data_IF_946201563224
#
_entry.id   IF_946201563224
#
_cell.length_a   1.000
_cell.length_b   1.000
_cell.length_c   1.000
_cell.angle_alpha   90.00
_cell.angle_beta   90.00
_cell.angle_gamma   90.00
#
_symmetry.space_group_name_H-M   'P 1'
#
loop_
_entity.id
_entity.type
_entity.pdbx_description
1 polymer ?
#
# COMPACT_ATOMS: atom_id res chain seq x y z
N UNK A 1 -16.95 -12.63 21.94
CA UNK A 1 -16.58 -11.90 20.33
C UNK A 1 -15.89 -10.72 20.69
N UNK A 2 -14.57 -10.65 20.51
CA UNK A 2 -13.83 -9.26 20.94
C UNK A 2 -13.76 -8.47 19.14
N UNK A 3 -14.35 -7.37 19.08
CA UNK A 3 -14.48 -6.70 18.12
C UNK A 3 -13.18 -5.69 18.27
N UNK A 4 -11.90 -6.21 17.84
CA UNK A 4 -10.75 -5.29 17.25
C UNK A 4 -10.74 -4.96 15.99
N UNK A 5 -11.97 -3.94 15.64
CA UNK A 5 -11.67 -3.37 14.51
C UNK A 5 -12.05 -1.79 14.08
N UNK A 6 -11.26 -0.96 15.34
CA UNK A 6 -10.90 0.48 15.09
C UNK A 6 -8.83 0.61 14.94
N UNK A 7 -8.58 0.84 13.83
CA UNK A 7 -6.99 1.30 13.46
C UNK A 7 -6.95 2.61 14.56
N UNK A 8 -5.94 2.07 15.15
CA UNK A 8 -5.70 2.88 16.31
C UNK A 8 -4.75 3.90 15.75
N UNK A 9 -4.27 3.79 14.62
CA UNK A 9 -3.53 4.72 13.63
C UNK A 9 -4.17 5.22 13.07
N UNK A 10 -3.94 7.07 13.32
CA UNK A 10 -4.70 7.91 12.47
C UNK A 10 -3.40 8.27 11.47
N UNK A 11 -4.21 7.70 10.48
CA UNK A 11 -3.50 7.76 8.88
C UNK A 11 -3.43 9.48 8.14
N UNK A 12 -4.14 10.31 8.61
CA UNK A 12 -4.03 11.54 8.37
C UNK A 12 -3.07 12.69 8.45
N UNK A 13 -2.28 12.07 9.66
CA UNK A 13 -1.31 12.67 11.01
C UNK A 13 -0.33 12.87 9.32
N UNK A 14 -0.05 14.20 9.96
CA UNK A 14 1.07 14.99 9.59
C UNK A 14 2.52 13.89 9.32
N UNK A 15 2.44 13.69 10.26
CA UNK A 15 3.93 13.20 10.18
C UNK A 15 4.06 11.59 9.51
N UNK A 16 2.88 10.80 8.60
CA UNK A 16 2.63 9.62 7.92
C UNK A 16 2.69 10.50 6.32
N UNK A 17 2.47 12.21 6.20
CA UNK A 17 2.62 12.79 4.96
C UNK A 17 3.79 13.40 4.74
N UNK A 18 4.21 13.65 6.18
CA UNK A 18 6.14 13.89 5.65
C UNK A 18 6.69 13.08 5.16
N UNK A 19 6.42 11.84 5.99
CA UNK A 19 7.20 10.46 5.97
C UNK A 19 7.25 9.68 4.13
N UNK A 20 5.65 10.11 3.49
CA UNK A 20 5.67 9.53 2.52
C UNK A 20 6.13 10.64 0.97
N UNK A 21 5.92 11.71 1.71
CA UNK A 21 6.56 12.62 0.73
C UNK A 21 8.18 12.38 0.88
N UNK A 22 8.71 12.40 1.67
CA UNK A 22 10.37 12.20 1.81
C UNK A 22 10.90 10.59 1.22
N UNK A 23 9.99 9.56 1.26
CA UNK A 23 10.02 8.51 0.74
C UNK A 23 9.94 8.68 -0.79
N UNK A 24 8.42 9.50 -1.69
CA UNK A 24 8.75 10.04 -2.74
C UNK A 24 9.57 10.76 -2.93
N UNK A 25 10.23 11.86 -2.38
CA UNK A 25 11.11 12.51 -2.84
C UNK A 25 12.82 11.26 -2.84
N UNK A 26 13.11 11.02 -1.99
CA UNK A 26 14.32 9.71 -2.27
C UNK A 26 14.11 8.71 -3.79
N UNK A 27 13.12 8.25 -4.10
CA UNK A 27 13.05 7.16 -5.39
C UNK A 27 12.17 8.18 -6.53
N UNK A 28 12.08 9.04 -6.19
CA UNK A 28 11.93 9.98 -7.57
C UNK A 28 12.75 11.26 -8.15
N UNK A 29 13.81 11.21 -7.32
CA UNK A 29 14.71 12.51 -7.36
C UNK A 29 15.57 12.54 -8.40
N UNK A 30 15.86 11.31 -9.17
CA UNK A 30 16.44 11.14 -10.19
C UNK A 30 15.89 11.61 -11.61
N UNK A 31 13.88 11.88 -11.44
CA UNK A 31 13.27 11.75 -12.17
C UNK A 31 13.19 10.39 -12.79
N UNK A 32 12.03 10.13 -13.29
CA UNK A 32 11.29 9.10 -13.98
C UNK A 32 11.81 9.04 -15.46
N UNK A 33 12.45 9.72 -15.98
CA UNK A 33 13.19 9.90 -17.25
C UNK A 33 12.65 8.45 -17.85
N UNK A 34 12.81 7.46 -17.80
CA UNK A 34 12.08 5.89 -18.45
C UNK A 34 10.50 5.98 -18.86
N UNK A 35 9.57 6.77 -17.53
CA UNK A 35 8.49 6.34 -17.68
C UNK A 35 7.58 8.10 -18.50
N UNK A 36 8.54 9.23 -18.57
CA UNK A 36 8.25 9.80 -19.11
C UNK A 36 8.74 10.49 -20.58
N UNK A 37 9.82 9.31 -20.87
CA UNK A 37 9.96 9.09 -22.68
C UNK A 37 9.37 7.47 -22.86
N UNK A 38 8.33 6.94 -22.17
CA UNK A 38 8.02 5.53 -22.98
C UNK A 38 6.81 5.62 -23.07
N UNK A 39 6.28 6.19 -21.79
CA UNK A 39 4.65 6.19 -21.67
C UNK A 39 3.87 7.66 -21.97
N UNK A 40 3.08 7.26 -23.56
CA UNK A 40 2.30 9.06 -23.53
C UNK A 40 1.38 9.52 -22.27
N UNK A 41 1.31 10.78 -21.91
CA UNK A 41 1.15 11.84 -20.68
C UNK A 41 -0.32 11.65 -20.98
N UNK A 42 -1.06 10.70 -21.33
CA UNK A 42 -2.78 10.71 -21.94
C UNK A 42 -3.56 9.29 -21.34
N UNK A 43 -1.88 8.15 -21.33
CA UNK A 43 -2.17 6.76 -21.37
C UNK A 43 -3.11 7.10 -19.88
N UNK A 44 -3.88 6.01 -20.20
CA UNK A 44 -5.10 5.58 -18.82
C UNK A 44 -4.58 4.31 -18.49
N UNK A 45 -4.29 3.50 -17.31
CA UNK A 45 -4.19 2.56 -16.95
C UNK A 45 -4.89 1.88 -15.71
N UNK A 46 -4.82 0.48 -15.79
CA UNK A 46 -5.72 -0.49 -13.95
C UNK A 46 -4.13 -0.96 -13.05
N UNK A 47 -4.12 -0.61 -12.02
CA UNK A 47 -3.12 -1.18 -11.80
C UNK A 47 -3.95 -2.05 -10.73
N UNK A 48 -3.32 -3.76 -10.80
CA UNK A 48 -4.09 -3.85 -9.58
C UNK A 48 -2.76 -4.38 -8.48
N UNK A 49 -2.77 -4.43 -7.00
CA UNK A 49 -2.20 -5.17 -5.94
C UNK A 49 -2.35 -6.16 -5.58
N UNK A 50 -1.90 -7.48 -5.61
CA UNK A 50 -2.20 -8.53 -5.14
C UNK A 50 -0.96 -9.30 -4.41
N UNK A 51 -1.45 -10.39 -3.70
CA UNK A 51 0.02 -10.71 -2.84
C UNK A 51 0.19 -12.21 -3.24
N UNK A 52 0.91 -12.30 -3.14
CA UNK A 52 2.35 -13.81 -3.81
C UNK A 52 2.09 -14.72 -2.69
N UNK A 53 1.74 -13.98 -1.80
CA UNK A 53 2.14 -15.19 -0.60
C UNK A 53 1.20 -15.49 0.34
N UNK A 54 0.62 -16.39 1.56
CA UNK A 54 -0.20 -15.96 2.29
C UNK A 54 0.50 -15.57 3.69
N UNK A 55 0.14 -14.09 4.28
CA UNK A 55 0.06 -13.33 5.06
C UNK A 55 -1.30 -12.41 5.78
N UNK A 56 -0.84 -11.77 7.12
CA UNK A 56 -1.69 -10.61 7.37
C UNK A 56 -1.01 -9.37 6.42
N UNK A 57 -2.19 -8.49 6.08
CA UNK A 57 -2.04 -7.13 5.02
C UNK A 57 -2.15 -6.11 6.30
N UNK A 58 -1.34 -5.17 6.22
CA UNK A 58 -1.22 -3.68 6.94
C UNK A 58 -0.81 -2.74 5.77
N UNK A 59 -1.04 -1.32 6.39
CA UNK A 59 -0.66 -0.81 5.25
C UNK A 59 -1.41 -0.31 3.81
N UNK A 60 -2.57 -0.44 4.07
CA UNK A 60 -3.16 -0.35 2.86
C UNK A 60 -3.78 1.17 2.80
N UNK A 61 -3.92 2.41 4.14
CA UNK A 61 -4.52 3.25 4.00
C UNK A 61 -3.06 4.05 3.47
N UNK A 62 -1.63 3.49 4.16
CA UNK A 62 -0.52 4.31 3.33
C UNK A 62 -0.18 4.33 2.11
N UNK A 63 -0.88 2.69 1.19
CA UNK A 63 -0.42 3.09 -0.07
C UNK A 63 -1.46 3.72 -0.45
N UNK A 64 -2.91 3.94 -0.43
CA UNK A 64 -3.66 5.04 -0.79
C UNK A 64 -3.13 6.59 -0.63
N UNK A 65 -2.57 6.92 0.46
CA UNK A 65 -1.52 7.74 0.87
C UNK A 65 -0.64 7.81 -0.32
N UNK A 66 0.18 7.24 -0.74
CA UNK A 66 1.26 7.33 -1.62
C UNK A 66 0.96 7.66 -2.82
N UNK A 67 -0.59 7.14 -3.61
CA UNK A 67 -0.95 7.43 -4.76
C UNK A 67 -1.39 8.92 -5.20
N UNK A 68 -2.23 8.97 -3.59
CA UNK A 68 -2.92 10.38 -3.71
C UNK A 68 -2.06 11.83 -3.84
N UNK A 69 -0.87 11.51 -3.03
CA UNK A 69 0.39 12.34 -3.35
C UNK A 69 0.78 12.64 -4.51
N UNK A 70 0.98 11.66 -5.27
CA UNK A 70 1.76 11.71 -6.87
C UNK A 70 0.40 12.36 -7.48
N UNK A 71 -0.46 12.10 -7.40
CA UNK A 71 -1.77 12.37 -8.39
C UNK A 71 -2.97 11.89 -7.60
N UNK A 72 -3.73 12.90 -6.86
CA UNK A 72 -4.95 13.30 -6.27
C UNK A 72 -6.33 12.96 -6.86
N UNK A 73 -6.29 13.07 -8.82
CA UNK A 73 -7.12 12.37 -9.53
C UNK A 73 -7.00 10.56 -9.72
N UNK A 74 -6.39 10.15 -9.24
CA UNK A 74 -6.75 8.68 -9.26
C UNK A 74 -7.30 8.65 -8.71
N UNK A 75 -8.11 6.42 -8.56
CA UNK A 75 -9.73 6.56 -8.34
C UNK A 75 -8.87 4.88 -7.51
N UNK A 76 -8.74 4.83 -6.26
CA UNK A 76 -8.27 3.75 -5.59
C UNK A 76 -9.38 3.13 -4.92
N UNK A 77 -9.48 1.92 -4.84
CA UNK A 77 -10.82 0.81 -4.20
C UNK A 77 -9.81 -0.27 -3.51
N UNK A 78 -9.84 0.04 -2.19
CA UNK A 78 -9.05 -0.67 -1.08
C UNK A 78 -10.12 -1.98 -1.53
N UNK A 79 -9.89 -3.31 -1.33
CA UNK A 79 -10.72 -4.41 -1.24
C UNK A 79 -10.52 -5.45 -0.47
N UNK A 80 -9.78 -4.90 0.68
CA UNK A 80 -9.54 -5.50 1.59
C UNK A 80 -9.29 -4.28 2.87
N UNK A 81 -9.42 -4.49 4.39
CA UNK A 81 -9.08 -3.88 5.48
C UNK A 81 -7.59 -4.28 6.09
N UNK A 82 -6.66 -3.51 6.46
CA UNK A 82 -5.66 -3.37 7.83
C UNK A 82 -6.07 -4.80 8.93
N UNK A 83 -5.13 -5.78 8.75
CA UNK A 83 -5.60 -7.06 9.89
C UNK A 83 -6.29 -8.13 9.08
N UNK A 84 -6.60 -8.16 7.56
CA UNK A 84 -7.26 -9.03 6.73
C UNK A 84 -5.93 -10.23 6.96
N UNK A 85 -6.17 -11.39 7.24
CA UNK A 85 -5.65 -13.06 5.76
C UNK A 85 -5.83 -13.34 5.11
N UNK A 86 -4.95 -12.55 4.11
CA UNK A 86 -4.80 -13.19 2.60
C UNK A 86 -4.32 -14.29 2.23
N UNK A 87 -4.87 -14.96 1.53
CA UNK A 87 -3.26 -16.21 0.89
C UNK A 87 -3.28 -15.77 -0.36
N UNK A 88 -1.98 -16.32 -1.00
CA UNK A 88 -1.92 -16.07 -2.14
C UNK A 88 -2.63 -15.68 -3.63
N UNK A 89 -2.84 -15.18 -3.72
CA UNK A 89 -3.52 -14.59 -5.30
C UNK A 89 -4.79 -13.27 -4.97
N UNK A 90 -4.82 -13.16 -3.35
CA UNK A 90 -5.65 -12.27 -3.28
C UNK A 90 -5.78 -11.11 -3.78
N UNK A 91 -6.61 -10.36 -3.87
CA UNK A 91 -5.92 -8.88 -4.29
C UNK A 91 -6.79 -8.13 -3.29
N UNK A 92 -5.92 -6.98 -3.33
CA UNK A 92 -5.91 -6.12 -2.24
C UNK A 92 -6.23 -4.56 -2.18
N UNK A 93 -6.08 -3.78 -3.36
CA UNK A 93 -6.47 -2.88 -4.20
C UNK A 93 -6.32 -2.67 -5.76
N UNK A 94 -7.35 -1.93 -5.74
CA UNK A 94 -7.19 -1.72 -7.92
C UNK A 94 -6.90 -0.40 -7.90
N UNK A 95 -6.02 0.12 -8.61
CA UNK A 95 -5.99 1.83 -8.76
C UNK A 95 -6.44 2.07 -10.10
N UNK A 96 -7.06 3.26 -10.90
CA UNK A 96 -6.88 3.39 -12.23
C UNK A 96 -6.73 5.04 -12.25
N UNK A 97 -5.98 5.24 -13.70
CA UNK A 97 -6.03 6.80 -13.95
C UNK A 97 -4.84 6.52 -14.65
N UNK A 98 -3.96 8.05 -14.69
CA UNK A 98 -2.59 8.29 -15.25
C UNK A 98 -1.47 7.07 -15.16
N UNK A 99 -1.32 6.64 -16.16
CA UNK A 99 -0.09 5.05 -16.25
C UNK A 99 1.15 5.69 -15.64
N UNK A 100 1.51 7.30 -15.99
CA UNK A 100 2.56 7.27 -15.56
C UNK A 100 2.61 7.68 -13.51
N UNK A 101 1.47 8.16 -13.60
CA UNK A 101 1.03 8.67 -11.97
C UNK A 101 1.32 6.87 -11.19
N UNK A 102 0.25 5.96 -11.98
CA UNK A 102 0.41 4.63 -11.13
C UNK A 102 1.81 3.87 -10.88
N UNK A 103 2.71 4.36 -12.21
CA UNK A 103 3.96 3.46 -12.14
C UNK A 103 4.95 4.35 -10.92
N UNK A 104 4.45 5.48 -11.45
CA UNK A 104 5.57 6.28 -10.47
C UNK A 104 5.66 5.76 -8.62
N UNK A 105 4.06 5.68 -8.21
CA UNK A 105 3.68 5.46 -6.89
C UNK A 105 4.00 3.91 -6.95
N UNK A 106 4.12 3.28 -7.78
CA UNK A 106 4.51 1.64 -7.50
C UNK A 106 5.34 0.98 -6.59
N UNK A 107 6.55 1.79 -6.27
CA UNK A 107 7.50 0.98 -5.54
C UNK A 107 7.13 1.89 -4.26
N UNK A 108 7.47 2.66 -4.12
CA UNK A 108 7.16 3.74 -3.26
C UNK A 108 6.13 2.90 -1.99
N UNK A 109 4.93 2.74 -2.66
CA UNK A 109 3.87 2.02 -2.24
C UNK A 109 4.08 0.57 -1.98
N UNK A 110 4.57 -0.58 -2.58
CA UNK A 110 4.69 -1.63 -2.09
C UNK A 110 6.00 -1.78 -1.61
N UNK A 111 6.90 -0.88 -1.18
CA UNK A 111 7.42 -0.95 -0.61
C UNK A 111 7.03 -1.00 1.10
N UNK A 112 6.29 0.55 1.36
CA UNK A 112 5.54 0.47 2.45
C UNK A 112 4.90 -1.01 2.87
N UNK A 113 3.92 -1.41 2.28
CA UNK A 113 3.13 -2.48 1.93
C UNK A 113 3.56 -3.62 2.72
N UNK A 114 4.93 -4.16 1.34
CA UNK A 114 5.45 -5.06 1.86
C UNK A 114 6.03 -5.35 3.34
N UNK A 115 6.71 -4.17 3.66
CA UNK A 115 7.51 -3.95 5.15
C UNK A 115 6.39 -4.38 6.21
N UNK A 116 4.96 -3.73 6.09
CA UNK A 116 3.88 -3.38 7.03
C UNK A 116 3.33 -4.67 7.45
N UNK A 117 3.23 -5.32 6.43
CA UNK A 117 2.61 -6.68 6.00
C UNK A 117 3.20 -7.81 6.63
N UNK A 118 4.52 -7.49 6.26
CA UNK A 118 5.79 -8.76 6.62
C UNK A 118 5.76 -8.45 8.29
N UNK A 119 5.78 -7.40 8.76
CA UNK A 119 5.63 -7.01 9.74
C UNK A 119 4.36 -7.96 10.95
N UNK A 120 3.19 -7.62 10.45
CA UNK A 120 1.81 -8.20 10.83
C UNK A 120 2.04 -9.46 10.40
N UNK A 121 2.39 -10.06 9.64
CA UNK A 121 2.26 -11.79 9.62
C UNK A 121 3.44 -12.29 10.14
N UNK A 122 4.64 -11.78 10.94
CA UNK A 122 5.47 -12.06 11.69
C UNK A 122 4.59 -12.11 13.14
N UNK A 123 4.39 -10.91 13.52
CA UNK A 123 3.62 -10.81 14.73
C UNK A 123 2.61 -11.80 15.21
N UNK A 124 1.57 -12.09 14.02
CA UNK A 124 0.36 -12.58 13.97
C UNK A 124 0.80 -14.09 14.67
N UNK A 125 2.19 -14.80 13.70
CA UNK A 125 2.33 -16.29 13.81
C UNK A 125 3.44 -16.34 15.10
N UNK A 126 4.35 -15.31 15.80
CA UNK A 126 4.79 -15.48 16.86
C UNK A 126 3.43 -15.79 18.43
N UNK A 127 2.16 -14.58 17.92
CA UNK A 127 1.23 -14.43 18.85
C UNK A 127 0.42 -15.84 18.96
N UNK A 128 0.27 -16.76 17.88
CA UNK A 128 -0.76 -17.79 17.76
C UNK A 128 -0.44 -18.76 18.84
N UNK A 129 0.53 -19.20 19.48
CA UNK A 129 0.20 -20.03 20.39
C UNK A 129 0.27 -19.64 21.99
N UNK A 130 0.41 -18.19 21.57
CA UNK A 130 -0.04 -17.31 23.26
C UNK A 130 -2.14 -17.75 23.60
N UNK A 131 -2.78 -17.69 22.36
CA UNK A 131 -4.10 -17.94 22.43
C UNK A 131 -4.37 -18.97 23.03
N UNK A 132 -3.44 -19.80 23.11
CA UNK A 132 -4.11 -21.38 23.68
C UNK A 132 -4.38 -20.91 25.38
N UNK A 133 -3.52 -19.82 25.58
CA UNK A 133 -3.48 -19.52 27.69
C UNK A 133 -4.26 -18.35 27.59
N UNK A 134 -5.57 -18.04 27.30
CA UNK A 134 -6.15 -17.40 27.11
C UNK A 134 -7.88 -17.57 27.36
#
# INVERSE_FOLDING_TARGET
MIKRGGSLVNWQNPFIRDLVERALNEDIWTGDITTEAVIPAERQAVGRVWTKVDGVIAGLPLLRQVFLQIDPSLRIELLVEDGYVATAGTTLANISGSARSILLGERVALNFLQRLSGIATRTSRLAEPIKFYQ
#
